data_IF_586062335337
#
_entry.id   IF_586062335337
#
_cell.length_a   1.000
_cell.length_b   1.000
_cell.length_c   1.000
_cell.angle_alpha   90.00
_cell.angle_beta   90.00
_cell.angle_gamma   90.00
#
_symmetry.space_group_name_H-M   'P 1'
#
loop_
_entity.id
_entity.type
_entity.pdbx_description
1 polymer ?
#
# COMPACT_ATOMS: atom_id res chain seq x y z
N UNK A 1 9.27 -31.26 46.96
CA UNK A 1 10.04 -30.41 46.71
C UNK A 1 9.90 -29.20 45.15
N UNK A 2 9.45 -30.50 44.09
CA UNK A 2 9.47 -30.03 42.86
C UNK A 2 8.32 -29.95 42.01
N UNK A 3 7.32 -29.94 43.14
CA UNK A 3 6.14 -29.44 42.12
C UNK A 3 5.92 -27.94 42.44
N UNK A 4 6.68 -27.17 42.87
CA UNK A 4 6.70 -25.39 43.41
C UNK A 4 7.11 -24.99 42.11
N UNK A 5 8.13 -25.36 41.57
CA UNK A 5 8.54 -24.48 40.54
C UNK A 5 7.96 -24.58 39.20
N UNK A 6 7.16 -25.26 38.78
CA UNK A 6 6.69 -25.23 37.78
C UNK A 6 5.49 -24.01 37.38
N UNK A 7 4.65 -23.65 38.70
CA UNK A 7 3.73 -22.97 38.66
C UNK A 7 4.41 -21.40 38.75
N UNK A 8 5.87 -20.90 38.92
CA UNK A 8 6.34 -19.75 38.84
C UNK A 8 6.40 -19.44 37.45
N UNK A 9 6.83 -20.66 36.86
CA UNK A 9 6.95 -19.82 35.38
C UNK A 9 6.12 -20.17 34.05
N UNK A 10 5.02 -20.13 34.63
CA UNK A 10 2.94 -19.87 33.82
C UNK A 10 3.26 -18.54 34.58
N UNK A 11 3.67 -17.60 35.40
CA UNK A 11 3.60 -15.91 35.70
C UNK A 11 4.34 -15.15 34.84
N UNK A 12 5.36 -15.56 34.18
CA UNK A 12 6.32 -14.72 33.80
C UNK A 12 6.13 -14.43 32.18
N UNK A 13 5.17 -14.63 32.00
CA UNK A 13 4.55 -13.55 30.09
C UNK A 13 3.00 -12.68 31.07
N UNK A 14 3.31 -11.88 30.03
CA UNK A 14 1.95 -10.66 30.25
C UNK A 14 0.92 -11.64 30.01
N UNK A 15 0.62 -12.51 29.60
CA UNK A 15 -0.23 -13.45 29.27
C UNK A 15 -0.93 -14.28 30.17
N UNK A 16 0.36 -14.86 31.16
CA UNK A 16 -0.40 -15.60 31.97
C UNK A 16 -0.35 -14.99 33.12
N UNK A 17 -0.37 -13.45 33.46
CA UNK A 17 -0.34 -13.02 34.40
C UNK A 17 -1.57 -12.19 34.18
N UNK A 18 -2.72 -11.92 33.20
CA UNK A 18 -3.64 -11.20 33.11
C UNK A 18 -4.64 -12.38 32.71
N UNK A 19 -4.45 -13.76 32.53
CA UNK A 19 -5.41 -14.78 33.02
C UNK A 19 -5.33 -15.11 34.47
N UNK A 20 -4.65 -15.64 34.92
CA UNK A 20 -4.76 -15.81 36.44
C UNK A 20 -5.15 -14.22 37.03
N UNK A 21 -4.88 -13.04 37.17
CA UNK A 21 -5.49 -12.08 37.81
C UNK A 21 -6.74 -11.78 37.83
N UNK A 22 -7.73 -11.75 38.86
CA UNK A 22 -8.69 -11.23 38.98
C UNK A 22 -9.80 -12.36 38.28
N UNK A 23 -9.77 -13.56 38.91
CA UNK A 23 -10.17 -14.78 38.04
C UNK A 23 -10.53 -14.99 36.84
N UNK A 24 -9.63 -14.41 36.25
CA UNK A 24 -9.71 -14.32 34.75
C UNK A 24 -10.32 -13.29 33.97
N UNK A 25 -11.28 -11.96 34.96
CA UNK A 25 -11.84 -10.78 34.41
C UNK A 25 -11.43 -10.21 33.19
N UNK A 26 -10.23 -10.33 33.18
CA UNK A 26 -9.44 -9.47 32.35
C UNK A 26 -9.08 -10.22 31.25
N UNK A 27 -9.70 -11.38 31.07
CA UNK A 27 -9.88 -12.74 29.65
C UNK A 27 -11.12 -12.13 28.97
N UNK A 28 -12.21 -11.55 29.60
CA UNK A 28 -13.52 -11.14 29.09
C UNK A 28 -13.48 -10.44 27.96
N UNK A 29 -12.27 -9.51 28.25
CA UNK A 29 -12.44 -8.09 27.22
C UNK A 29 -11.42 -8.89 26.25
N UNK A 30 -10.45 -9.63 26.64
CA UNK A 30 -9.17 -10.48 25.58
C UNK A 30 -10.61 -11.43 24.33
N UNK A 31 -11.07 -11.78 25.22
CA UNK A 31 -12.09 -12.87 23.93
C UNK A 31 -12.68 -12.04 22.64
N UNK A 32 -12.98 -10.88 22.84
CA UNK A 32 -13.86 -10.35 22.31
C UNK A 32 -12.63 -9.05 21.14
N UNK A 33 -11.70 -9.12 21.34
CA UNK A 33 -10.69 -8.15 20.70
C UNK A 33 -9.84 -9.70 19.99
N UNK A 34 -10.01 -10.74 20.72
CA UNK A 34 -9.40 -12.33 19.92
C UNK A 34 -10.39 -12.92 18.77
N UNK A 35 -12.03 -12.52 19.76
CA UNK A 35 -12.89 -13.08 18.51
C UNK A 35 -12.93 -12.37 17.25
N UNK A 36 -12.23 -12.54 15.93
CA UNK A 36 -12.24 -12.30 14.99
C UNK A 36 -13.50 -13.36 14.15
N UNK A 37 -14.53 -12.64 13.39
CA UNK A 37 -15.37 -13.56 13.04
C UNK A 37 -14.65 -15.36 11.92
N UNK A 38 -15.24 -16.02 12.51
CA UNK A 38 -14.42 -17.52 12.17
C UNK A 38 -15.26 -17.88 11.01
N UNK A 39 -14.61 -18.19 10.08
CA UNK A 39 -15.73 -19.04 9.07
C UNK A 39 -15.53 -20.75 8.82
N UNK A 40 -16.22 -21.01 8.48
CA UNK A 40 -16.65 -22.45 8.59
C UNK A 40 -15.16 -23.12 7.80
N UNK A 41 -14.03 -23.71 8.18
CA UNK A 41 -13.38 -24.74 7.90
C UNK A 41 -11.97 -24.84 7.80
N UNK A 42 -11.31 -25.86 8.47
CA UNK A 42 -10.07 -25.96 9.15
C UNK A 42 -8.98 -25.92 8.10
N UNK A 43 -8.38 -24.89 7.50
CA UNK A 43 -7.49 -24.38 7.11
C UNK A 43 -7.16 -23.23 7.68
N UNK A 44 -5.79 -22.76 7.43
CA UNK A 44 -5.37 -21.56 7.98
C UNK A 44 -6.10 -20.49 7.11
N UNK A 45 -6.92 -19.44 7.94
CA UNK A 45 -7.52 -18.18 6.81
C UNK A 45 -6.44 -17.70 5.77
N UNK A 46 -6.87 -17.78 4.88
CA UNK A 46 -6.13 -16.81 3.46
C UNK A 46 -6.32 -15.67 3.92
N UNK A 47 -5.25 -14.95 4.88
CA UNK A 47 -5.17 -13.59 4.71
C UNK A 47 -5.55 -12.67 3.56
N UNK A 48 -5.62 -13.07 2.65
CA UNK A 48 -6.03 -12.68 1.19
C UNK A 48 -7.06 -13.00 0.64
N UNK A 49 -8.04 -13.66 1.68
CA UNK A 49 -9.12 -13.79 0.68
C UNK A 49 -10.09 -12.31 1.18
N UNK A 50 -10.80 -12.49 0.10
CA UNK A 50 -12.00 -11.06 0.44
C UNK A 50 -12.89 -11.18 1.32
N UNK A 51 -12.37 -10.06 2.22
CA UNK A 51 -13.48 -9.69 3.29
C UNK A 51 -14.46 -9.04 3.38
N UNK A 52 -14.48 -8.26 2.05
CA UNK A 52 -15.78 -7.58 1.41
C UNK A 52 -15.90 -5.82 2.46
N UNK A 53 -16.09 -5.02 1.50
CA UNK A 53 -15.97 -3.80 2.27
C UNK A 53 -16.97 -3.68 3.41
N UNK A 54 -16.95 -2.81 4.61
CA UNK A 54 -17.78 -2.46 5.38
C UNK A 54 -18.94 -1.75 4.93
N UNK A 55 -19.02 -1.00 3.67
CA UNK A 55 -20.19 -0.22 3.19
C UNK A 55 -20.33 -1.12 1.64
N UNK A 56 -21.19 -0.63 1.05
CA UNK A 56 -21.53 -1.23 -0.28
C UNK A 56 -20.95 -0.13 -1.22
N UNK A 57 -19.76 -0.44 -1.78
CA UNK A 57 -19.19 0.33 -2.77
C UNK A 57 -19.47 0.96 -3.66
N UNK A 58 -19.48 2.55 -3.76
CA UNK A 58 -20.47 3.07 -4.84
C UNK A 58 -19.11 3.12 -6.29
N UNK A 59 -17.95 2.91 -6.00
CA UNK A 59 -16.93 2.94 -7.50
C UNK A 59 -16.25 1.35 -6.83
N UNK A 60 -16.39 0.73 -8.30
CA UNK A 60 -15.41 -0.41 -8.61
C UNK A 60 -14.20 -0.15 -8.74
N UNK A 61 -13.87 0.62 -9.11
CA UNK A 61 -12.19 1.22 -9.74
C UNK A 61 -11.72 2.36 -9.34
N UNK A 62 -10.82 2.57 -9.24
CA UNK A 62 -10.20 4.23 -8.39
C UNK A 62 -8.85 3.88 -9.42
N UNK A 63 -8.75 4.96 -10.29
CA UNK A 63 -7.28 5.54 -10.34
C UNK A 63 -6.90 6.95 -9.97
N UNK A 64 -5.79 6.75 -8.95
CA UNK A 64 -4.98 7.60 -8.34
C UNK A 64 -3.62 8.05 -9.07
N UNK A 65 -3.89 9.41 -9.68
CA UNK A 65 -2.82 9.96 -9.99
C UNK A 65 -1.58 10.79 -9.25
N UNK A 66 -0.73 10.85 -9.11
CA UNK A 66 0.18 11.45 -8.27
C UNK A 66 1.10 11.92 -9.16
N UNK A 67 1.19 13.21 -9.56
CA UNK A 67 1.98 13.93 -10.31
C UNK A 67 3.29 14.52 -9.63
N UNK A 68 4.83 13.48 -9.95
CA UNK A 68 5.79 13.84 -9.35
C UNK A 68 6.33 15.00 -10.41
N UNK A 69 6.99 15.76 -9.74
CA UNK A 69 7.61 17.61 -9.75
C UNK A 69 6.47 18.47 -9.42
N UNK A 70 5.48 18.29 -9.31
CA UNK A 70 4.36 18.72 -8.58
C UNK A 70 3.09 19.57 -9.75
N UNK A 71 2.26 19.02 -9.76
CA UNK A 71 1.22 20.47 -10.46
C UNK A 71 1.27 21.35 -9.92
N UNK A 72 1.38 22.51 -10.12
CA UNK A 72 1.10 24.07 -9.33
C UNK A 72 0.01 24.41 -9.41
N UNK A 73 -0.72 23.85 -8.17
CA UNK A 73 -2.32 24.09 -8.12
C UNK A 73 -2.69 25.68 -8.10
N UNK A 74 -2.03 26.74 -7.62
CA UNK A 74 -2.05 27.59 -8.61
C UNK A 74 -2.14 28.03 -9.62
N UNK A 75 -2.07 27.32 -10.50
CA UNK A 75 -1.73 27.19 -11.51
C UNK A 75 -2.94 26.38 -12.85
N UNK A 76 -3.61 26.06 -11.75
CA UNK A 76 -4.51 25.03 -12.19
C UNK A 76 -6.23 25.09 -11.64
N UNK A 77 -6.11 25.03 -10.54
CA UNK A 77 -7.43 24.69 -9.64
C UNK A 77 -7.36 25.56 -8.74
N UNK A 78 -6.69 26.64 -8.14
CA UNK A 78 -6.74 27.33 -7.02
C UNK A 78 -5.91 28.72 -7.16
N UNK A 79 -6.37 29.55 -8.01
CA UNK A 79 -5.91 31.24 -8.61
C UNK A 79 -5.37 31.24 -7.43
N UNK A 80 -4.45 32.53 -7.31
CA UNK A 80 -4.11 33.23 -6.27
C UNK A 80 -4.44 34.54 -6.55
N UNK A 81 -5.46 35.41 -6.47
CA UNK A 81 -5.46 36.78 -7.12
C UNK A 81 -4.00 37.89 -6.23
N UNK A 82 -3.65 37.33 -5.24
CA UNK A 82 -2.43 38.35 -4.49
C UNK A 82 -1.26 38.01 -5.51
N UNK A 83 -0.76 36.92 -5.88
CA UNK A 83 0.48 36.22 -6.59
C UNK A 83 0.49 37.36 -7.75
N UNK A 84 -0.58 37.39 -8.27
CA UNK A 84 -0.88 38.30 -9.66
C UNK A 84 -0.93 39.96 -8.79
N UNK A 85 -1.19 40.66 -7.79
CA UNK A 85 -0.69 41.96 -7.04
C UNK A 85 0.85 42.00 -6.43
N UNK A 86 1.13 40.96 -6.39
CA UNK A 86 2.57 41.14 -6.18
C UNK A 86 3.80 40.49 -7.06
N UNK A 87 3.75 40.47 -8.47
CA UNK A 87 4.27 40.12 -9.64
C UNK A 87 5.32 40.79 -9.44
N UNK A 88 6.29 39.97 -9.52
CA UNK A 88 8.05 39.94 -9.03
C UNK A 88 8.72 40.72 -7.99
N UNK A 89 7.56 40.97 -7.13
CA UNK A 89 8.20 41.33 -5.93
C UNK A 89 8.67 40.29 -4.65
N UNK A 90 9.41 40.58 -3.82
CA UNK A 90 9.44 39.61 -2.72
C UNK A 90 8.27 38.76 -1.99
N UNK A 91 8.33 38.01 -1.47
CA UNK A 91 7.14 37.40 -0.91
C UNK A 91 7.29 38.38 0.51
N UNK A 92 6.10 38.88 1.02
CA UNK A 92 5.67 39.87 2.45
C UNK A 92 5.97 38.47 3.72
N UNK A 93 6.81 37.77 3.48
CA UNK A 93 7.42 36.79 4.65
C UNK A 93 8.13 36.64 4.69
N UNK A 94 9.03 36.09 5.68
CA UNK A 94 10.64 35.37 6.20
C UNK A 94 10.54 34.71 4.88
N UNK A 95 11.35 34.02 4.76
CA UNK A 95 12.16 33.09 3.76
C UNK A 95 11.27 32.04 4.36
N UNK A 96 10.88 30.94 3.39
CA UNK A 96 9.97 30.24 3.92
C UNK A 96 11.11 28.96 4.08
N UNK A 97 11.39 27.56 4.96
CA UNK A 97 12.07 26.74 5.11
C UNK A 97 12.26 25.62 4.13
N UNK A 98 12.61 26.51 3.19
CA UNK A 98 13.15 25.84 1.59
C UNK A 98 14.20 25.51 1.83
N UNK A 99 14.58 24.48 0.85
CA UNK A 99 16.38 24.17 0.18
C UNK A 99 16.67 25.29 0.13
N UNK A 100 16.01 25.88 -0.47
CA UNK A 100 17.01 26.96 -1.77
C UNK A 100 15.87 28.54 -0.89
N UNK A 101 16.72 29.36 -1.42
CA UNK A 101 15.75 31.06 -0.87
C UNK A 101 14.62 31.00 -1.86
N UNK A 102 13.66 31.65 -1.45
CA UNK A 102 12.47 31.44 -1.86
C UNK A 102 12.46 33.13 -2.60
N UNK A 103 12.30 33.44 -3.85
CA UNK A 103 12.33 34.33 -4.34
C UNK A 103 11.32 35.31 -4.32
N UNK A 104 10.85 36.05 -5.75
CA UNK A 104 10.13 36.59 -5.89
C UNK A 104 8.36 35.80 -5.68
N UNK A 105 7.48 36.47 -5.72
CA UNK A 105 6.10 35.98 -6.03
C UNK A 105 6.10 36.01 -7.77
N UNK A 106 5.26 35.00 -8.35
CA UNK A 106 5.04 34.79 -9.82
C UNK A 106 3.18 34.82 -9.64
N UNK A 107 2.95 35.62 -10.66
CA UNK A 107 1.44 35.37 -11.22
C UNK A 107 1.47 34.18 -11.93
N UNK A 108 0.02 33.73 -11.81
CA UNK A 108 0.12 32.66 -13.02
C UNK A 108 -0.16 32.79 -14.20
N UNK A 109 0.73 32.69 -15.19
CA UNK A 109 1.06 32.82 -16.26
C UNK A 109 -0.26 32.20 -17.15
N UNK A 110 -1.31 31.59 -16.98
CA UNK A 110 -2.69 30.75 -17.38
C UNK A 110 -4.01 31.78 -16.91
N UNK A 111 -4.89 31.96 -18.00
CA UNK A 111 -6.11 32.18 -17.56
C UNK A 111 -7.04 31.44 -16.69
N UNK A 112 -7.54 31.57 -15.96
CA UNK A 112 -8.67 30.99 -15.48
C UNK A 112 -10.59 31.23 -16.20
N UNK A 113 -10.73 30.16 -15.82
CA UNK A 113 -12.19 30.15 -16.27
C UNK A 113 -13.09 29.83 -15.34
N UNK A 114 -14.33 30.33 -15.05
CA UNK A 114 -15.47 29.59 -13.98
C UNK A 114 -16.18 28.55 -14.92
N UNK A 115 -15.93 27.23 -14.09
CA UNK A 115 -16.58 26.31 -15.24
C UNK A 115 -18.00 25.76 -14.11
N UNK A 116 -18.72 25.31 -14.69
CA UNK A 116 -19.88 24.46 -14.68
C UNK A 116 -21.01 25.31 -13.41
N UNK A 117 -21.88 24.61 -12.81
CA UNK A 117 -22.76 25.72 -12.00
C UNK A 117 -22.00 25.56 -10.41
N UNK A 118 -20.62 24.67 -10.33
CA UNK A 118 -19.90 24.75 -8.88
C UNK A 118 -19.02 25.97 -8.80
N UNK A 119 -19.08 26.17 -10.21
CA UNK A 119 -18.40 27.49 -10.65
C UNK A 119 -16.74 27.56 -9.91
N UNK A 120 -16.34 26.27 -10.37
CA UNK A 120 -14.74 26.38 -9.91
C UNK A 120 -14.11 26.80 -11.05
N UNK A 121 -12.88 27.48 -10.39
CA UNK A 121 -11.56 28.13 -11.63
C UNK A 121 -11.02 27.10 -12.03
N UNK A 122 -11.19 27.02 -13.06
CA UNK A 122 -9.82 25.83 -13.65
C UNK A 122 -8.83 26.58 -14.93
N UNK A 123 -7.89 26.58 -15.13
CA UNK A 123 -6.76 27.10 -16.24
C UNK A 123 -7.04 26.60 -17.49
N UNK A 124 -6.23 27.69 -17.84
CA UNK A 124 -6.83 26.98 -19.60
C UNK A 124 -5.79 25.94 -20.03
N UNK A 125 -5.07 25.67 -19.06
CA UNK A 125 -4.52 24.13 -19.02
C UNK A 125 -5.29 23.18 -19.30
N UNK A 126 -6.41 22.98 -19.04
CA UNK A 126 -7.41 21.89 -18.58
C UNK A 126 -8.71 21.94 -19.33
N UNK A 127 -8.95 22.47 -20.49
CA UNK A 127 -10.21 22.86 -20.97
C UNK A 127 -11.45 22.04 -20.88
N UNK A 128 -11.02 20.72 -21.69
CA UNK A 128 -11.60 19.41 -21.58
C UNK A 128 -12.15 19.29 -19.78
N UNK A 129 -10.93 18.74 -18.96
CA UNK A 129 -11.60 18.77 -17.64
C UNK A 129 -12.34 19.83 -16.95
N UNK A 130 -12.56 21.12 -17.62
CA UNK A 130 -13.48 22.04 -16.96
C UNK A 130 -14.46 21.75 -17.35
N UNK A 131 -14.95 20.99 -18.68
CA UNK A 131 -16.45 20.76 -19.00
C UNK A 131 -16.66 19.46 -18.11
N UNK A 132 -16.35 18.83 -17.02
CA UNK A 132 -16.33 17.69 -16.24
C UNK A 132 -16.48 19.02 -14.67
N UNK A 133 -16.64 20.16 -14.51
CA UNK A 133 -16.02 21.15 -12.98
C UNK A 133 -17.21 20.55 -12.21
N UNK A 134 -18.48 19.84 -12.22
CA UNK A 134 -19.76 19.64 -11.65
C UNK A 134 -19.50 18.74 -10.93
N UNK A 135 -18.90 17.52 -11.35
CA UNK A 135 -18.15 16.32 -10.96
C UNK A 135 -17.26 16.32 -10.23
N UNK A 136 -16.41 17.64 -10.27
CA UNK A 136 -14.97 17.31 -9.48
C UNK A 136 -14.94 17.81 -7.97
N UNK A 137 -14.53 17.37 -7.14
CA UNK A 137 -14.09 17.81 -5.88
C UNK A 137 -12.56 18.45 -5.51
N UNK A 138 -12.48 19.44 -5.47
CA UNK A 138 -11.15 20.79 -5.18
C UNK A 138 -10.51 20.62 -3.84
N UNK A 139 -9.65 19.75 -2.92
CA UNK A 139 -9.60 20.24 -2.09
C UNK A 139 -8.37 20.90 -1.75
N UNK A 140 -8.87 22.40 -1.60
CA UNK A 140 -7.57 22.99 -1.01
C UNK A 140 -7.24 23.60 0.28
N UNK A 141 -7.58 22.48 1.39
CA UNK A 141 -7.14 22.11 2.71
C UNK A 141 -6.07 21.39 2.68
N UNK A 142 -4.85 20.60 1.63
CA UNK A 142 -4.09 19.93 2.31
C UNK A 142 -3.05 20.54 2.43
N UNK A 143 -2.33 20.83 2.83
CA UNK A 143 -0.56 20.66 3.61
C UNK A 143 0.11 19.80 3.91
N UNK A 144 1.35 20.01 3.96
CA UNK A 144 2.66 19.58 3.94
C UNK A 144 3.77 20.12 4.75
N UNK A 145 4.20 19.60 5.71
CA UNK A 145 4.95 20.37 6.98
C UNK A 145 6.71 20.36 6.20
N UNK A 146 6.83 19.46 5.14
CA UNK A 146 8.07 18.81 4.83
C UNK A 146 8.54 19.24 3.12
N UNK A 147 9.09 20.44 2.99
CA UNK A 147 9.26 20.99 1.88
C UNK A 147 10.49 20.07 1.01
N UNK A 148 10.22 18.75 0.99
CA UNK A 148 11.38 17.70 0.35
C UNK A 148 10.81 17.21 -1.01
N UNK A 149 10.89 16.45 -1.92
CA UNK A 149 10.88 15.68 -2.80
C UNK A 149 10.59 14.19 -2.19
N UNK A 150 11.52 13.56 -1.58
CA UNK A 150 11.14 12.35 -0.43
C UNK A 150 10.68 12.57 0.55
N UNK A 151 10.29 12.68 1.38
CA UNK A 151 9.83 12.90 2.88
C UNK A 151 8.08 12.82 2.06
N UNK A 152 8.00 14.24 1.27
CA UNK A 152 6.59 14.29 0.45
C UNK A 152 5.88 13.22 -0.18
N UNK A 153 6.67 12.20 -0.85
CA UNK A 153 6.14 11.11 -1.49
C UNK A 153 6.23 9.85 -0.50
N UNK A 154 6.74 9.88 0.57
CA UNK A 154 6.55 9.08 1.86
C UNK A 154 5.13 9.23 2.34
N UNK A 155 5.07 10.26 2.43
CA UNK A 155 4.16 11.27 3.00
C UNK A 155 2.36 10.91 2.28
N UNK A 156 2.68 10.74 0.82
CA UNK A 156 1.69 10.96 -0.12
C UNK A 156 1.48 9.41 0.06
N UNK A 157 2.33 8.50 0.14
CA UNK A 157 1.95 6.52 -0.36
C UNK A 157 1.73 6.42 0.83
N UNK A 158 2.38 6.58 2.26
CA UNK A 158 2.37 5.97 3.30
C UNK A 158 2.06 6.71 5.07
N UNK A 159 1.16 8.22 4.45
CA UNK A 159 0.97 8.88 5.32
C UNK A 159 1.98 9.37 6.45
N UNK A 160 3.39 9.05 6.45
CA UNK A 160 4.66 9.13 7.21
C UNK A 160 5.83 9.83 6.54
N UNK A 161 6.45 10.51 7.08
CA UNK A 161 7.58 11.59 5.91
C UNK A 161 9.07 11.04 6.21
N UNK A 162 9.17 10.46 7.62
CA UNK A 162 10.12 9.63 8.07
C UNK A 162 10.28 7.99 8.34
N UNK A 163 8.84 7.48 8.92
CA UNK A 163 9.38 6.08 8.75
C UNK A 163 8.66 5.08 7.54
N UNK A 164 8.67 4.32 6.82
CA UNK A 164 8.07 3.68 6.09
C UNK A 164 6.84 3.19 6.96
N UNK A 165 6.01 3.71 6.74
CA UNK A 165 4.79 3.11 7.11
C UNK A 165 3.73 1.99 6.03
N UNK A 166 2.87 1.67 6.00
CA UNK A 166 2.01 0.42 5.39
C UNK A 166 1.48 1.45 4.62
N UNK A 167 1.80 1.25 2.92
CA UNK A 167 1.15 1.62 2.02
C UNK A 167 -0.05 2.29 1.84
N UNK A 168 -0.63 3.18 0.66
CA UNK A 168 -1.99 2.60 0.53
C UNK A 168 -2.18 1.83 -0.14
N UNK A 169 -1.73 0.87 -0.73
CA UNK A 169 -1.85 -0.23 -1.69
C UNK A 169 -1.87 -1.60 -0.86
N UNK A 170 -0.78 -1.63 0.57
CA UNK A 170 -0.49 -2.42 1.64
C UNK A 170 -2.12 -2.36 2.43
N UNK A 171 -2.41 -0.95 2.84
CA UNK A 171 -3.58 -0.83 3.69
C UNK A 171 -4.83 -1.05 2.86
N UNK A 172 -4.89 -1.11 1.66
CA UNK A 172 -6.39 -1.34 0.83
C UNK A 172 -6.27 -2.75 0.45
N UNK A 173 -5.07 -3.70 0.26
CA UNK A 173 -5.29 -5.03 0.25
C UNK A 173 -5.14 -6.05 1.70
N UNK A 174 -4.58 -4.88 2.77
CA UNK A 174 -5.01 -5.75 4.10
C UNK A 174 -6.69 -5.99 4.36
N UNK A 175 -6.81 -4.51 4.02
CA UNK A 175 -8.81 -4.37 4.32
C UNK A 175 -9.63 -4.94 3.43
N UNK A 176 -9.18 -5.49 2.47
CA UNK A 176 -9.86 -5.63 0.64
C UNK A 176 -9.78 -7.28 0.42
N UNK A 177 -8.65 -7.85 0.83
CA UNK A 177 -7.99 -8.58 0.15
C UNK A 177 -7.74 -8.35 -1.31
N UNK A 178 -7.93 -9.49 -1.69
CA UNK A 178 -7.55 -9.39 -3.24
C UNK A 178 -8.66 -10.47 -3.60
N UNK A 179 -8.92 -10.51 -5.05
CA UNK A 179 -9.78 -11.21 -5.75
C UNK A 179 -9.06 -12.19 -6.44
N UNK A 180 -7.83 -11.92 -6.72
CA UNK A 180 -6.89 -12.37 -7.42
C UNK A 180 -6.14 -13.71 -6.08
N UNK A 181 -6.01 -15.15 -6.73
CA UNK A 181 -5.54 -15.82 -5.54
C UNK A 181 -4.26 -16.40 -6.24
N UNK A 182 -3.46 -16.31 -7.26
CA UNK A 182 -2.49 -16.54 -7.95
C UNK A 182 -1.30 -15.47 -8.15
N UNK A 183 -1.81 -14.45 -8.65
CA UNK A 183 -0.69 -12.87 -8.46
C UNK A 183 -0.74 -12.25 -7.35
N UNK A 184 0.33 -11.23 -6.32
CA UNK A 184 0.32 -10.74 -5.93
C UNK A 184 -0.83 -9.36 -5.62
N UNK A 185 -1.91 -9.70 -4.85
CA UNK A 185 -2.75 -8.44 -4.72
C UNK A 185 -2.35 -6.84 -4.83
N UNK A 186 -1.27 -6.67 -4.58
CA UNK A 186 -0.15 -5.31 -4.71
C UNK A 186 0.90 -5.18 -5.27
N UNK A 187 1.04 -4.35 -6.63
CA UNK A 187 2.15 -4.61 -7.74
C UNK A 187 2.61 -3.23 -7.82
N UNK A 188 3.61 -3.06 -7.48
CA UNK A 188 4.71 -1.26 -8.02
C UNK A 188 5.17 -1.57 -9.26
N UNK A 189 4.08 -0.96 -9.99
CA UNK A 189 5.28 -0.93 -11.43
C UNK A 189 5.78 0.43 -11.75
N UNK A 190 7.14 0.11 -11.91
CA UNK A 190 8.03 1.17 -12.20
C UNK A 190 9.29 1.08 -13.18
N UNK A 191 8.97 1.73 -14.16
CA UNK A 191 10.20 1.73 -15.13
C UNK A 191 11.51 1.91 -15.25
N UNK A 192 12.52 1.41 -15.42
CA UNK A 192 14.04 1.87 -15.71
C UNK A 192 14.39 1.90 -13.87
N UNK A 193 13.96 1.17 -13.31
CA UNK A 193 14.22 0.93 -11.76
C UNK A 193 12.97 1.66 -10.69
N UNK A 194 13.91 1.72 -9.04
CA UNK A 194 13.12 2.50 -8.34
C UNK A 194 12.81 3.73 -8.52
N UNK A 195 11.94 4.35 -7.77
CA UNK A 195 11.57 5.90 -7.51
C UNK A 195 12.77 6.28 -6.60
N UNK A 196 12.55 7.60 -6.66
CA UNK A 196 12.94 8.21 -5.37
C UNK A 196 12.52 7.63 -3.94
N UNK A 197 12.97 7.22 -3.55
CA UNK A 197 13.01 6.41 -1.78
C UNK A 197 12.86 5.14 -1.69
N UNK A 198 12.62 4.70 -3.87
CA UNK A 198 12.54 3.20 -4.07
C UNK A 198 11.05 2.64 -3.03
N UNK A 199 11.14 1.01 -2.51
CA UNK A 199 10.41 0.50 -1.97
C UNK A 199 10.06 0.98 -1.31
N UNK A 200 10.27 1.93 -0.44
CA UNK A 200 9.64 2.94 1.38
C UNK A 200 8.23 3.58 0.64
N UNK A 201 8.43 3.70 -0.55
CA UNK A 201 6.99 4.31 -1.10
C UNK A 201 5.73 2.72 -1.17
N UNK A 202 5.65 1.53 -1.15
CA UNK A 202 5.06 0.73 -1.13
C UNK A 202 5.11 -0.47 -0.47
N UNK A 203 5.54 -0.38 0.80
CA UNK A 203 6.11 -1.13 1.69
C UNK A 203 4.89 -1.55 2.52
N UNK A 204 4.55 -3.00 3.56
CA UNK A 204 3.66 -3.06 3.93
C UNK A 204 4.33 -2.96 5.23
N UNK A 205 5.75 -2.77 5.65
CA UNK A 205 6.07 -2.20 7.16
C UNK A 205 5.61 -2.86 8.16
N UNK A 206 5.11 -2.58 9.30
CA UNK A 206 4.68 -3.75 10.66
C UNK A 206 3.42 -4.39 10.54
N UNK A 207 2.30 -4.22 8.98
CA UNK A 207 1.58 -5.23 8.08
C UNK A 207 2.12 -6.37 8.23
N UNK A 208 1.50 -7.67 7.75
CA UNK A 208 2.11 -9.38 7.30
C UNK A 208 2.82 -8.80 6.38
N UNK A 209 3.51 -9.19 5.59
CA UNK A 209 4.55 -9.30 4.11
C UNK A 209 3.93 -9.89 3.11
N UNK A 210 2.69 -10.25 2.91
CA UNK A 210 1.53 -11.09 2.36
C UNK A 210 1.11 -9.64 1.82
N UNK A 211 1.24 -8.54 2.22
CA UNK A 211 0.60 -7.31 1.80
C UNK A 211 2.00 -6.58 1.10
N UNK A 212 2.97 -6.70 0.85
CA UNK A 212 4.18 -6.19 0.91
C UNK A 212 4.10 -5.96 -0.69
N UNK A 213 3.86 -5.15 -1.05
CA UNK A 213 3.78 -4.16 -3.01
C UNK A 213 4.92 -5.04 -3.62
N UNK A 214 4.43 -6.05 -4.64
CA UNK A 214 5.55 -6.87 -5.62
C UNK A 214 5.85 -5.78 -6.78
N UNK A 215 7.28 -5.61 -6.70
CA UNK A 215 8.41 -4.75 -7.60
C UNK A 215 8.36 -5.45 -9.16
N UNK A 216 7.86 -4.62 -10.34
CA UNK A 216 7.70 -4.88 -11.53
C UNK A 216 8.46 -4.07 -12.15
N UNK A 217 9.42 -4.32 -13.17
CA UNK A 217 10.45 -3.35 -14.06
C UNK A 217 9.95 -3.19 -15.22
N UNK A 218 8.73 -2.51 -15.89
CA UNK A 218 7.98 -2.43 -17.01
C UNK A 218 8.87 -1.83 -18.08
N UNK A 219 10.38 -1.27 -17.68
CA UNK A 219 10.49 -1.45 -18.69
C UNK A 219 11.09 -2.45 -19.97
N UNK A 220 11.15 -3.87 -19.32
CA UNK A 220 11.08 -5.72 -19.21
C UNK A 220 9.70 -5.86 -20.00
N UNK A 221 9.72 -6.24 -21.04
CA UNK A 221 8.85 -7.53 -21.29
C UNK A 221 8.88 -9.31 -21.02
N UNK A 222 10.07 -9.49 -20.74
CA UNK A 222 10.39 -10.67 -20.59
C UNK A 222 10.02 -10.95 -18.93
N UNK A 223 9.11 -12.10 -18.53
CA UNK A 223 8.36 -12.65 -17.43
C UNK A 223 9.49 -12.76 -16.17
N UNK A 224 11.06 -13.53 -16.54
CA UNK A 224 11.89 -13.48 -15.99
C UNK A 224 12.78 -12.37 -15.25
N UNK A 225 12.59 -11.16 -16.31
CA UNK A 225 13.15 -9.72 -16.04
C UNK A 225 12.24 -8.67 -15.25
N UNK A 226 10.82 -9.43 -15.39
CA UNK A 226 9.41 -8.35 -14.52
C UNK A 226 9.68 -8.98 -13.32
N UNK A 227 10.09 -10.52 -13.21
CA UNK A 227 10.02 -11.14 -11.57
C UNK A 227 11.08 -11.97 -11.56
N UNK A 228 11.68 -11.16 -10.46
CA UNK A 228 13.15 -12.38 -9.74
C UNK A 228 12.83 -13.70 -9.19
N UNK A 229 13.19 -15.02 -9.87
CA UNK A 229 14.00 -16.01 -9.30
C UNK A 229 12.47 -16.62 -9.41
N UNK A 230 11.66 -16.24 -11.07
CA UNK A 230 10.14 -17.17 -10.93
C UNK A 230 10.12 -18.10 -11.63
N UNK A 231 11.65 -18.60 -12.17
CA UNK A 231 12.01 -19.92 -12.57
C UNK A 231 13.18 -20.87 -11.54
N UNK A 232 13.12 -21.85 -11.31
CA UNK A 232 14.12 -22.48 -10.72
C UNK A 232 14.84 -23.25 -11.44
N UNK A 233 16.06 -22.98 -12.19
CA UNK A 233 16.97 -23.99 -13.01
C UNK A 233 16.82 -25.03 -12.33
N UNK A 234 17.19 -25.84 -11.25
CA UNK A 234 17.70 -26.69 -11.12
C UNK A 234 16.11 -27.98 -10.59
N UNK A 235 15.29 -27.57 -10.62
CA UNK A 235 13.76 -28.17 -9.51
C UNK A 235 12.83 -28.00 -10.88
N UNK A 236 12.45 -29.35 -11.22
CA UNK A 236 10.97 -29.24 -11.67
C UNK A 236 10.05 -28.54 -10.68
N UNK A 237 8.70 -28.49 -11.61
CA UNK A 237 7.92 -28.06 -10.12
C UNK A 237 7.28 -28.86 -9.95
N UNK A 238 6.97 -29.90 -10.05
CA UNK A 238 6.49 -31.25 -8.93
C UNK A 238 7.71 -31.80 -8.35
N UNK A 239 9.06 -31.34 -7.82
CA UNK A 239 9.89 -31.00 -7.06
C UNK A 239 10.03 -30.46 -6.06
N UNK A 240 9.67 -29.01 -6.65
CA UNK A 240 9.82 -27.57 -5.60
C UNK A 240 8.37 -28.08 -4.95
N UNK A 241 7.27 -28.78 -5.69
CA UNK A 241 5.82 -29.33 -5.28
C UNK A 241 5.80 -29.58 -3.54
N UNK A 242 6.53 -31.21 -3.73
CA UNK A 242 6.74 -31.79 -2.62
C UNK A 242 8.33 -30.90 -1.71
N UNK A 243 8.93 -30.45 -1.97
CA UNK A 243 9.97 -29.42 -0.65
C UNK A 243 8.86 -28.35 -0.08
N UNK A 244 7.69 -27.79 -0.83
CA UNK A 244 7.01 -26.75 -0.19
C UNK A 244 6.22 -27.81 0.60
N UNK A 245 5.26 -29.29 0.37
CA UNK A 245 5.04 -29.52 0.97
C UNK A 245 5.67 -29.66 2.41
N UNK A 246 6.30 -30.21 2.24
CA UNK A 246 7.39 -30.43 3.59
C UNK A 246 7.71 -29.22 4.38
N UNK A 247 7.78 -28.32 3.72
CA UNK A 247 7.99 -27.36 4.48
C UNK A 247 6.86 -26.70 5.23
N UNK A 248 5.20 -26.70 4.32
CA UNK A 248 4.53 -26.48 4.77
C UNK A 248 4.42 -27.45 6.27
N UNK A 249 4.69 -28.57 6.46
CA UNK A 249 4.31 -29.83 7.34
C UNK A 249 4.97 -29.44 8.75
N UNK A 250 6.51 -28.65 8.34
CA UNK A 250 7.40 -28.40 9.44
C UNK A 250 6.73 -27.11 10.11
N UNK A 251 6.47 -26.06 8.71
CA UNK A 251 5.88 -24.86 9.53
C UNK A 251 4.93 -24.80 10.47
N UNK A 252 3.65 -25.88 10.09
CA UNK A 252 2.70 -26.34 10.51
C UNK A 252 2.80 -26.61 12.19
N UNK A 253 4.25 -27.54 12.14
CA UNK A 253 3.70 -27.84 13.33
C UNK A 253 4.80 -26.92 14.63
N UNK A 254 5.58 -25.80 13.77
CA UNK A 254 6.00 -25.08 14.59
C UNK A 254 5.06 -23.69 14.95
N UNK A 255 3.90 -24.02 14.18
CA UNK A 255 2.97 -22.73 14.32
C UNK A 255 2.23 -22.99 15.57
N UNK A 256 1.91 -24.51 15.89
CA UNK A 256 1.23 -25.46 17.16
C UNK A 256 1.98 -25.24 18.17
N UNK A 257 3.30 -24.80 17.98
CA UNK A 257 4.02 -25.08 19.16
C UNK A 257 3.86 -23.10 19.51
N UNK A 258 3.61 -22.55 18.81
CA UNK A 258 3.74 -21.18 19.20
C UNK A 258 2.53 -20.37 19.48
N UNK A 259 1.06 -21.05 19.04
CA UNK A 259 0.04 -20.43 18.77
C UNK A 259 -0.13 -19.61 17.69
N UNK A 260 -1.09 -18.66 17.45
CA UNK A 260 -1.27 -18.11 16.12
C UNK A 260 -0.04 -16.52 16.04
N UNK A 261 0.66 -16.96 15.05
CA UNK A 261 1.40 -16.04 14.54
C UNK A 261 1.52 -15.43 13.68
N UNK A 262 1.09 -14.62 13.17
CA UNK A 262 0.72 -13.57 11.67
C UNK A 262 1.82 -13.94 11.01
N UNK A 263 3.24 -13.23 11.60
CA UNK A 263 4.04 -13.46 10.49
C UNK A 263 4.47 -14.96 9.80
N UNK A 264 4.46 -15.93 10.71
CA UNK A 264 5.00 -16.94 10.34
C UNK A 264 3.73 -17.38 9.28
N UNK A 265 2.43 -17.44 9.89
CA UNK A 265 1.24 -17.50 8.67
C UNK A 265 1.58 -17.29 7.55
N UNK A 266 1.81 -15.54 7.36
CA UNK A 266 1.88 -14.81 6.17
C UNK A 266 2.96 -15.30 5.43
N UNK A 267 4.38 -15.63 6.31
CA UNK A 267 5.50 -16.36 5.35
C UNK A 267 5.38 -17.73 5.06
N UNK A 268 4.49 -18.59 5.31
CA UNK A 268 3.55 -19.59 5.02
C UNK A 268 3.34 -19.56 3.30
N UNK A 269 2.51 -18.49 3.64
CA UNK A 269 1.39 -18.20 2.60
C UNK A 269 1.82 -17.85 1.74
N UNK A 270 3.21 -16.60 1.49
CA UNK A 270 3.69 -16.13 0.69
C UNK A 270 4.94 -17.13 -0.39
N UNK A 271 5.09 -18.37 0.46
CA UNK A 271 5.79 -19.31 -0.29
C UNK A 271 4.50 -19.85 -1.15
N UNK A 272 3.70 -20.28 -1.16
CA UNK A 272 2.41 -20.85 -1.64
C UNK A 272 1.70 -19.94 -2.91
N UNK A 273 2.22 -18.52 -2.39
CA UNK A 273 1.72 -17.51 -3.57
C UNK A 273 2.80 -17.69 -4.46
N UNK A 274 4.21 -18.01 -3.95
CA UNK A 274 5.36 -17.85 -5.32
C UNK A 274 5.57 -18.93 -5.86
N UNK A 275 5.00 -19.99 -5.45
CA UNK A 275 4.92 -21.22 -6.52
C UNK A 275 3.78 -21.50 -7.39
N UNK A 276 1.98 -20.61 -7.02
CA UNK A 276 1.93 -20.53 -7.64
C UNK A 276 1.71 -19.30 -9.20
N UNK A 277 2.34 -18.55 -9.15
CA UNK A 277 2.94 -17.27 -9.60
C UNK A 277 3.92 -17.69 -10.68
N UNK A 278 5.24 -19.03 -10.49
CA UNK A 278 5.42 -19.55 -11.67
C UNK A 278 4.49 -19.76 -12.50
N UNK A 279 3.58 -20.45 -12.57
CA UNK A 279 2.71 -21.11 -13.60
C UNK A 279 1.58 -19.83 -14.40
N UNK A 280 1.09 -18.95 -13.35
CA UNK A 280 0.70 -17.85 -13.83
C UNK A 280 0.92 -16.40 -14.16
N UNK A 281 2.20 -16.30 -13.68
CA UNK A 281 2.79 -14.90 -14.45
C UNK A 281 2.93 -14.62 -15.58
N UNK A 282 3.69 -16.29 -16.32
CA UNK A 282 3.22 -16.26 -17.46
C UNK A 282 2.37 -15.13 -18.40
N UNK A 283 1.22 -15.97 -18.38
CA UNK A 283 0.06 -15.46 -18.85
C UNK A 283 -0.03 -13.69 -18.52
N UNK A 284 -0.33 -13.86 -17.48
CA UNK A 284 -0.54 -12.51 -16.95
C UNK A 284 0.23 -11.24 -17.62
N UNK A 285 1.33 -11.22 -17.83
CA UNK A 285 2.56 -10.31 -18.71
C UNK A 285 2.56 -10.62 -20.14
N UNK A 286 2.22 -11.81 -20.76
CA UNK A 286 2.31 -11.67 -22.06
C UNK A 286 1.11 -10.75 -22.88
N UNK A 287 1.77 -9.50 -22.79
CA UNK A 287 1.38 -8.68 -23.76
C UNK A 287 0.45 -8.65 -25.13
N UNK A 288 1.24 -9.33 -25.63
CA UNK A 288 1.16 -10.72 -26.69
C UNK A 288 -0.13 -10.68 -27.51
N UNK A 289 -0.93 -11.55 -25.97
CA UNK A 289 -2.49 -11.89 -26.32
C UNK A 289 -3.46 -10.99 -26.11
N UNK A 290 -2.75 -9.59 -25.77
CA UNK A 290 -4.02 -8.23 -25.93
C UNK A 290 -4.18 -8.18 -27.29
N UNK A 291 -5.62 -7.80 -27.64
CA UNK A 291 -6.40 -7.37 -28.45
C UNK A 291 -5.35 -6.22 -29.43
N UNK A 292 -5.56 -6.48 -31.02
CA UNK A 292 -5.20 -5.38 -31.78
C UNK A 292 -5.41 -4.03 -30.95
N UNK A 293 -6.34 -3.81 -30.65
CA UNK A 293 -7.36 -2.06 -30.43
C UNK A 293 -6.38 -1.56 -29.19
N UNK A 294 -6.08 -2.61 -28.25
CA UNK A 294 -5.61 -2.32 -26.88
C UNK A 294 -4.11 -2.35 -26.90
N UNK A 295 -3.18 -2.97 -27.69
CA UNK A 295 -1.99 -2.58 -28.06
C UNK A 295 -2.02 -1.01 -28.80
#
# INVERSE_FOLDING_TARGET
>A
MERSLHSFHRLANRRGFLARSGMGFALLGLRDVMAEPKPPGGDLPDPLAPSGPHFAPKAKRVIHIFMNGGLSHVDSFDPKPMLAKYDGQPLPTPNLVTERLTGAAFASPFQFTQYGQSGIPISDMFPHLGQHADDLCVVRSMKSDVPNHEPSLMLMNSGDNTLARPSLGSWLTYGLGTENRNLPGFIAMCPGGHPVKGPDNWRSAFLPGIYEGVYVDTAHSKVEQLIQNIRNPRLGLADQRRQLDLLQALNRRHLDQRGHDPQLEARIQSYEQAYRMQMEATDAFDVDREPESVR
#
